data_IF_570197113604
#
_entry.id   IF_570197113604
#
_cell.length_a   1.000
_cell.length_b   1.000
_cell.length_c   1.000
_cell.angle_alpha   90.00
_cell.angle_beta   90.00
_cell.angle_gamma   90.00
#
_symmetry.space_group_name_H-M   'P 1'
#
loop_
_entity.id
_entity.type
_entity.pdbx_description
1 polymer ?
2 polymer ?
3 non-polymer ?
4 water ?
#
# COMPACT_ATOMS: atom_id res chain seq x y z
N UNK A 2 -12.09 25.66 15.85
CA UNK A 2 -13.49 25.66 15.33
C UNK A 2 -13.59 25.52 13.81
N UNK A 3 -12.51 25.80 13.11
CA UNK A 3 -12.64 25.81 11.63
C UNK A 3 -11.82 24.72 11.04
N UNK A 4 -12.33 24.09 9.99
CA UNK A 4 -11.62 22.96 9.32
C UNK A 4 -11.39 23.17 7.84
N UNK A 5 -10.40 22.49 7.31
CA UNK A 5 -10.18 22.34 5.88
C UNK A 5 -9.42 21.06 5.78
N UNK A 6 -9.29 20.58 4.54
CA UNK A 6 -8.69 19.26 4.26
C UNK A 6 -7.39 19.11 5.00
N UNK A 7 -6.50 20.10 4.83
CA UNK A 7 -5.12 19.92 5.29
C UNK A 7 -5.10 19.80 6.83
N UNK A 8 -5.94 20.61 7.50
CA UNK A 8 -5.95 20.63 8.99
C UNK A 8 -6.40 19.26 9.58
N UNK A 9 -7.50 18.72 9.02
CA UNK A 9 -8.05 17.51 9.43
C UNK A 9 -7.02 16.32 9.11
N UNK A 10 -6.45 16.30 7.90
CA UNK A 10 -5.57 15.14 7.49
C UNK A 10 -4.26 15.22 8.33
N UNK A 11 -3.71 16.45 8.56
CA UNK A 11 -2.45 16.48 9.34
C UNK A 11 -2.69 15.98 10.76
N UNK A 12 -3.77 16.42 11.41
CA UNK A 12 -4.08 15.98 12.75
C UNK A 12 -4.35 14.46 12.87
N UNK A 13 -5.11 13.99 11.87
CA UNK A 13 -5.36 12.54 11.79
C UNK A 13 -4.11 11.65 11.57
N UNK A 14 -3.14 12.14 10.78
CA UNK A 14 -1.96 11.30 10.60
C UNK A 14 -1.11 11.31 11.88
N UNK A 15 -1.10 12.44 12.64
CA UNK A 15 -0.37 12.40 13.87
C UNK A 15 -1.07 11.47 14.86
N UNK A 16 -2.40 11.55 14.92
CA UNK A 16 -3.16 10.62 15.83
C UNK A 16 -2.90 9.16 15.43
N UNK A 17 -2.90 8.86 14.14
CA UNK A 17 -2.58 7.48 13.68
C UNK A 17 -1.24 7.01 14.25
N UNK A 18 -0.20 7.87 14.16
CA UNK A 18 1.09 7.48 14.71
C UNK A 18 1.01 7.33 16.26
N UNK A 19 0.19 8.13 16.96
CA UNK A 19 0.12 8.03 18.42
C UNK A 19 -0.62 6.82 18.91
N UNK A 20 -1.69 6.40 18.22
CA UNK A 20 -2.66 5.37 18.77
C UNK A 20 -2.87 4.16 17.84
N UNK A 21 -2.40 4.26 16.60
CA UNK A 21 -2.55 3.17 15.61
C UNK A 21 -3.99 3.11 15.08
N UNK A 22 -4.23 2.24 14.13
CA UNK A 22 -5.48 2.30 13.37
C UNK A 22 -6.72 1.95 14.21
N UNK A 23 -6.58 0.96 15.07
CA UNK A 23 -7.75 0.68 15.97
C UNK A 23 -8.03 1.85 16.91
N UNK A 24 -7.01 2.58 17.36
CA UNK A 24 -7.13 3.68 18.32
C UNK A 24 -7.77 4.89 17.68
N UNK A 25 -7.68 4.95 16.35
CA UNK A 25 -8.18 6.14 15.56
C UNK A 25 -9.68 6.16 15.40
N UNK A 26 -10.34 7.17 15.92
CA UNK A 26 -11.76 7.25 15.68
C UNK A 26 -12.05 8.74 15.31
N UNK A 27 -13.19 8.97 14.66
CA UNK A 27 -13.59 10.35 14.34
C UNK A 27 -13.82 11.19 15.60
N UNK A 28 -14.29 10.58 16.68
CA UNK A 28 -14.51 11.35 17.89
C UNK A 28 -13.16 11.83 18.44
N UNK A 29 -12.13 10.93 18.43
CA UNK A 29 -10.84 11.27 19.06
C UNK A 29 -10.13 12.35 18.25
N UNK A 30 -10.34 12.28 16.95
CA UNK A 30 -9.86 13.27 15.99
C UNK A 30 -10.53 14.63 16.20
N UNK A 31 -11.86 14.65 16.31
CA UNK A 31 -12.55 15.94 16.60
C UNK A 31 -11.95 16.55 17.87
N UNK A 32 -11.68 15.72 18.87
CA UNK A 32 -11.13 16.25 20.11
C UNK A 32 -9.69 16.86 19.94
N UNK A 33 -8.87 16.15 19.19
CA UNK A 33 -7.54 16.59 18.94
C UNK A 33 -7.58 17.89 18.17
N UNK A 34 -8.65 18.08 17.38
CA UNK A 34 -8.77 19.25 16.49
C UNK A 34 -9.34 20.44 17.20
N UNK A 35 -9.87 20.19 18.41
CA UNK A 35 -10.65 21.16 19.23
C UNK A 35 -11.89 21.59 18.45
N UNK A 36 -12.56 20.66 17.77
CA UNK A 36 -13.82 20.94 17.09
C UNK A 36 -14.96 20.04 17.52
N UNK A 37 -16.20 20.51 17.34
CA UNK A 37 -17.34 19.68 17.66
C UNK A 37 -17.53 18.71 16.45
N UNK A 38 -18.07 17.56 16.72
CA UNK A 38 -18.22 16.47 15.68
C UNK A 38 -19.02 16.84 14.41
N UNK A 39 -20.08 17.66 14.50
CA UNK A 39 -20.79 17.97 13.24
C UNK A 39 -20.00 18.82 12.26
N UNK A 40 -19.07 19.65 12.77
CA UNK A 40 -18.14 20.40 11.88
C UNK A 40 -17.26 19.39 11.16
N UNK A 41 -16.79 18.39 11.92
CA UNK A 41 -15.91 17.37 11.31
C UNK A 41 -16.64 16.52 10.25
N UNK A 42 -17.93 16.22 10.47
CA UNK A 42 -18.73 15.42 9.58
C UNK A 42 -18.69 15.90 8.13
N UNK A 43 -18.73 17.23 7.93
CA UNK A 43 -18.68 17.73 6.55
C UNK A 43 -17.38 17.38 5.85
N UNK A 44 -16.33 17.09 6.64
CA UNK A 44 -15.03 16.71 6.02
C UNK A 44 -14.76 15.26 5.96
N UNK A 45 -15.16 14.55 7.00
CA UNK A 45 -15.11 13.05 7.02
C UNK A 45 -16.37 12.53 7.69
N UNK A 46 -17.19 11.87 6.89
CA UNK A 46 -18.49 11.37 7.25
C UNK A 46 -18.43 10.22 8.24
N UNK A 47 -17.35 9.44 8.16
CA UNK A 47 -17.17 8.33 9.09
C UNK A 47 -15.72 7.85 9.05
N UNK A 48 -15.45 6.79 9.80
CA UNK A 48 -14.08 6.24 9.82
C UNK A 48 -13.56 5.81 8.50
N UNK A 49 -14.43 5.13 7.76
CA UNK A 49 -14.08 4.63 6.45
C UNK A 49 -13.59 5.78 5.56
N UNK A 50 -14.29 6.92 5.57
CA UNK A 50 -13.94 8.04 4.70
C UNK A 50 -12.58 8.61 5.17
N UNK A 51 -12.42 8.59 6.51
CA UNK A 51 -11.15 9.10 7.06
C UNK A 51 -9.97 8.26 6.63
N UNK A 52 -10.13 6.95 6.77
CA UNK A 52 -9.08 6.07 6.25
C UNK A 52 -8.72 6.30 4.79
N UNK A 53 -9.77 6.37 3.95
CA UNK A 53 -9.54 6.61 2.53
C UNK A 53 -8.74 7.91 2.30
N UNK A 54 -9.09 9.00 3.00
CA UNK A 54 -8.35 10.28 2.87
C UNK A 54 -6.88 10.17 3.29
N UNK A 55 -6.70 9.39 4.38
CA UNK A 55 -5.34 9.21 4.86
C UNK A 55 -4.50 8.36 3.88
N UNK A 56 -5.10 7.30 3.32
CA UNK A 56 -4.35 6.50 2.32
C UNK A 56 -3.98 7.32 1.13
N UNK A 57 -4.88 8.13 0.63
CA UNK A 57 -4.55 9.03 -0.53
C UNK A 57 -3.52 10.07 -0.19
N UNK A 58 -3.59 10.67 1.01
CA UNK A 58 -2.53 11.55 1.37
C UNK A 58 -1.14 10.92 1.42
N UNK A 59 -1.08 9.68 1.98
CA UNK A 59 0.23 9.04 2.04
C UNK A 59 0.80 8.78 0.63
N UNK A 60 -0.09 8.40 -0.30
CA UNK A 60 0.39 8.31 -1.70
C UNK A 60 0.77 9.65 -2.27
N UNK A 61 -0.01 10.72 -1.99
CA UNK A 61 0.35 12.03 -2.57
C UNK A 61 1.75 12.51 -2.07
N UNK A 62 2.11 12.15 -0.85
CA UNK A 62 3.39 12.56 -0.26
C UNK A 62 4.54 11.67 -0.68
N UNK A 63 4.33 10.34 -0.79
CA UNK A 63 5.47 9.45 -0.82
C UNK A 63 5.47 8.51 -2.04
N UNK A 64 4.37 8.43 -2.77
CA UNK A 64 4.34 7.48 -3.89
C UNK A 64 4.90 8.18 -5.12
N UNK A 65 6.21 8.31 -5.21
CA UNK A 65 6.84 9.13 -6.27
C UNK A 65 6.74 8.46 -7.64
N UNK A 66 6.62 7.14 -7.66
CA UNK A 66 6.60 6.36 -8.96
C UNK A 66 5.23 5.84 -9.27
N UNK A 67 4.19 6.51 -8.72
CA UNK A 67 2.77 6.26 -9.09
C UNK A 67 2.62 6.09 -10.61
N UNK A 68 3.18 7.03 -11.38
CA UNK A 68 3.00 7.00 -12.82
C UNK A 68 4.28 6.52 -13.46
N UNK A 69 4.21 5.82 -14.64
CA UNK A 69 5.42 5.53 -15.43
C UNK A 69 6.19 6.75 -15.76
N UNK A 70 7.52 6.61 -15.84
CA UNK A 70 8.44 7.68 -16.22
C UNK A 70 8.93 7.45 -17.64
N UNK A 71 8.90 8.45 -18.54
CA UNK A 71 9.59 8.29 -19.85
C UNK A 71 11.10 8.23 -19.52
N UNK A 72 11.91 7.42 -20.22
CA UNK A 72 11.49 6.30 -21.06
C UNK A 72 11.91 5.02 -20.32
N UNK A 73 11.27 4.77 -19.19
CA UNK A 73 11.44 3.52 -18.38
C UNK A 73 11.01 2.27 -19.13
N UNK A 74 11.75 1.17 -18.91
CA UNK A 74 11.26 -0.15 -19.32
C UNK A 74 10.04 -0.51 -18.46
N UNK A 75 9.15 -1.34 -18.97
CA UNK A 75 8.02 -1.78 -18.09
C UNK A 75 8.56 -2.46 -16.81
N UNK A 76 9.67 -3.20 -16.91
CA UNK A 76 10.16 -3.91 -15.73
C UNK A 76 10.61 -2.90 -14.69
N UNK A 77 11.30 -1.86 -15.11
CA UNK A 77 11.74 -0.82 -14.18
C UNK A 77 10.57 -0.05 -13.63
N UNK A 78 9.57 0.24 -14.47
CA UNK A 78 8.39 0.92 -13.96
C UNK A 78 7.74 0.05 -12.84
N UNK A 79 7.57 -1.26 -13.07
CA UNK A 79 6.83 -2.08 -12.10
C UNK A 79 7.71 -2.12 -10.77
N UNK A 80 9.03 -2.27 -10.89
CA UNK A 80 9.88 -2.37 -9.70
C UNK A 80 9.82 -1.06 -8.93
N UNK A 81 9.96 0.08 -9.65
CA UNK A 81 10.03 1.41 -8.98
C UNK A 81 8.68 1.77 -8.36
N UNK A 82 7.61 1.46 -9.10
CA UNK A 82 6.28 1.66 -8.57
C UNK A 82 6.03 0.88 -7.29
N UNK A 83 6.44 -0.40 -7.23
CA UNK A 83 6.28 -1.15 -6.06
C UNK A 83 7.08 -0.60 -4.90
N UNK A 84 8.31 -0.19 -5.19
CA UNK A 84 9.19 0.35 -4.12
C UNK A 84 8.56 1.62 -3.55
N UNK A 85 7.99 2.48 -4.40
CA UNK A 85 7.42 3.79 -4.04
C UNK A 85 6.14 3.54 -3.20
N UNK A 86 5.37 2.60 -3.70
CA UNK A 86 4.10 2.18 -2.96
C UNK A 86 4.42 1.68 -1.54
N UNK A 87 5.45 0.82 -1.46
CA UNK A 87 5.93 0.34 -0.19
C UNK A 87 6.32 1.48 0.76
N UNK A 88 7.00 2.45 0.19
CA UNK A 88 7.50 3.61 1.04
C UNK A 88 6.25 4.37 1.57
N UNK A 89 5.21 4.57 0.74
CA UNK A 89 4.00 5.20 1.21
C UNK A 89 3.34 4.41 2.36
N UNK A 90 3.28 3.04 2.27
CA UNK A 90 2.64 2.21 3.24
C UNK A 90 3.44 2.26 4.57
N UNK A 91 4.77 2.43 4.48
CA UNK A 91 5.61 2.41 5.66
C UNK A 91 5.71 3.80 6.28
N UNK A 92 5.11 4.80 5.64
CA UNK A 92 5.31 6.18 6.12
C UNK A 92 4.70 6.47 7.45
N UNK A 93 3.69 5.73 7.82
CA UNK A 93 2.97 5.94 9.09
C UNK A 93 2.67 4.64 9.77
N UNK A 94 2.52 4.66 11.08
CA UNK A 94 2.05 3.50 11.87
C UNK A 94 0.77 2.87 11.24
N UNK A 95 0.79 1.53 11.06
CA UNK A 95 -0.36 0.85 10.49
C UNK A 95 -0.76 1.34 9.12
N UNK A 96 0.22 1.85 8.34
CA UNK A 96 -0.13 2.42 7.11
C UNK A 96 -0.73 1.44 6.11
N UNK A 97 -0.19 0.27 6.10
CA UNK A 97 -0.79 -0.66 5.11
C UNK A 97 -2.24 -1.10 5.54
N UNK A 98 -2.57 -1.23 6.83
CA UNK A 98 -3.97 -1.49 7.25
C UNK A 98 -4.85 -0.29 6.76
N UNK A 99 -4.30 0.95 6.88
CA UNK A 99 -5.04 2.15 6.41
C UNK A 99 -5.39 2.05 4.96
N UNK A 100 -4.41 1.56 4.14
CA UNK A 100 -4.59 1.40 2.72
C UNK A 100 -5.53 0.28 2.23
N UNK A 101 -5.71 -0.80 3.02
CA UNK A 101 -6.59 -1.92 2.58
C UNK A 101 -7.96 -1.35 2.20
N UNK A 102 -8.43 -1.76 1.04
CA UNK A 102 -9.86 -1.49 0.66
C UNK A 102 -10.04 -0.11 0.04
N UNK A 103 -8.97 0.70 -0.05
CA UNK A 103 -9.03 2.09 -0.66
C UNK A 103 -9.49 2.07 -2.09
N UNK A 104 -10.34 3.07 -2.45
CA UNK A 104 -10.84 3.21 -3.78
C UNK A 104 -10.17 4.42 -4.40
N UNK A 105 -9.81 4.34 -5.70
CA UNK A 105 -9.36 5.60 -6.42
C UNK A 105 -10.43 6.64 -6.48
N UNK A 106 -10.05 7.93 -6.45
CA UNK A 106 -11.02 8.96 -6.71
C UNK A 106 -10.69 9.43 -8.14
N UNK A 107 -11.53 10.32 -8.61
CA UNK A 107 -11.34 10.90 -9.93
C UNK A 107 -9.94 11.53 -10.18
N UNK A 108 -9.33 12.10 -9.16
CA UNK A 108 -8.01 12.73 -9.36
C UNK A 108 -6.86 11.74 -9.67
N UNK A 109 -7.06 10.45 -9.43
CA UNK A 109 -6.08 9.42 -9.82
C UNK A 109 -6.38 8.80 -11.15
N UNK A 110 -7.53 9.15 -11.79
CA UNK A 110 -7.87 8.39 -13.00
C UNK A 110 -6.85 8.57 -14.12
N UNK A 111 -6.39 9.80 -14.34
CA UNK A 111 -5.37 10.04 -15.36
C UNK A 111 -4.11 9.20 -15.16
N UNK A 112 -3.61 9.16 -13.93
CA UNK A 112 -2.45 8.35 -13.56
C UNK A 112 -2.69 6.87 -13.88
N UNK A 113 -3.83 6.38 -13.43
CA UNK A 113 -4.13 4.94 -13.57
C UNK A 113 -4.36 4.57 -15.04
N UNK A 114 -4.94 5.48 -15.86
CA UNK A 114 -5.10 5.22 -17.29
C UNK A 114 -3.72 5.11 -18.00
N UNK A 115 -2.82 6.00 -17.61
CA UNK A 115 -1.45 6.02 -18.12
C UNK A 115 -0.63 4.78 -17.78
N UNK A 116 -0.81 4.26 -16.55
CA UNK A 116 -0.19 2.97 -16.25
C UNK A 116 -0.65 1.90 -17.24
N UNK A 117 -1.94 1.78 -17.45
CA UNK A 117 -2.46 0.74 -18.37
C UNK A 117 -2.07 0.98 -19.86
N UNK A 118 -2.11 2.22 -20.27
CA UNK A 118 -1.76 2.57 -21.68
C UNK A 118 -0.30 2.15 -21.91
N UNK A 119 0.54 2.44 -20.91
CA UNK A 119 1.95 2.19 -20.96
C UNK A 119 2.16 0.68 -21.05
N UNK A 120 1.57 -0.10 -20.15
CA UNK A 120 1.80 -1.54 -20.22
C UNK A 120 1.30 -2.20 -21.49
N UNK A 121 0.14 -1.81 -22.01
CA UNK A 121 -0.44 -2.43 -23.19
C UNK A 121 0.40 -2.00 -24.40
N UNK A 122 0.97 -0.82 -24.33
CA UNK A 122 1.84 -0.33 -25.46
C UNK A 122 3.12 -1.12 -25.43
N UNK A 123 3.43 -1.71 -24.29
CA UNK A 123 4.61 -2.56 -24.14
C UNK A 123 4.34 -4.00 -24.59
N UNK A 124 3.08 -4.29 -24.96
CA UNK A 124 2.73 -5.62 -25.45
C UNK A 124 1.84 -6.46 -24.50
N UNK A 125 1.54 -5.95 -23.33
CA UNK A 125 0.58 -6.65 -22.44
C UNK A 125 -0.83 -6.63 -23.00
N UNK A 126 -1.57 -7.72 -22.87
CA UNK A 126 -3.05 -7.57 -23.00
C UNK A 126 -3.58 -6.66 -21.85
N UNK A 127 -4.76 -6.05 -22.03
CA UNK A 127 -5.39 -5.28 -20.95
C UNK A 127 -5.53 -6.10 -19.70
N UNK A 128 -5.98 -7.33 -19.87
CA UNK A 128 -6.18 -8.28 -18.72
C UNK A 128 -4.83 -8.56 -18.03
N UNK A 129 -3.80 -8.82 -18.84
CA UNK A 129 -2.50 -9.16 -18.21
C UNK A 129 -1.84 -7.96 -17.52
N UNK A 130 -2.07 -6.78 -18.07
CA UNK A 130 -1.61 -5.51 -17.41
C UNK A 130 -2.32 -5.33 -16.08
N UNK A 131 -3.64 -5.53 -16.09
CA UNK A 131 -4.42 -5.41 -14.85
C UNK A 131 -3.89 -6.38 -13.76
N UNK A 132 -3.64 -7.65 -14.15
CA UNK A 132 -3.25 -8.59 -13.09
C UNK A 132 -1.77 -8.52 -12.77
N UNK A 133 -0.94 -7.93 -13.64
CA UNK A 133 0.46 -7.67 -13.23
C UNK A 133 0.44 -6.58 -12.16
N UNK A 134 -0.31 -5.51 -12.43
CA UNK A 134 -0.43 -4.49 -11.39
C UNK A 134 -1.12 -4.95 -10.08
N UNK A 135 -2.16 -5.79 -10.18
CA UNK A 135 -2.81 -6.34 -9.03
C UNK A 135 -1.88 -7.21 -8.20
N UNK A 136 -1.16 -8.06 -8.92
CA UNK A 136 -0.24 -8.97 -8.18
C UNK A 136 0.88 -8.24 -7.45
N UNK A 137 1.43 -7.20 -8.13
CA UNK A 137 2.43 -6.36 -7.46
C UNK A 137 1.78 -5.70 -6.23
N UNK A 138 0.56 -5.15 -6.36
CA UNK A 138 -0.10 -4.47 -5.24
C UNK A 138 -0.39 -5.37 -4.08
N UNK A 139 -0.85 -6.61 -4.39
CA UNK A 139 -1.22 -7.57 -3.32
C UNK A 139 0.04 -8.09 -2.60
N UNK A 140 1.09 -8.36 -3.40
CA UNK A 140 2.34 -8.85 -2.78
C UNK A 140 2.91 -7.72 -1.90
N UNK A 141 2.89 -6.49 -2.38
CA UNK A 141 3.48 -5.41 -1.58
C UNK A 141 2.70 -5.15 -0.28
N UNK A 142 1.34 -5.06 -0.34
CA UNK A 142 0.54 -5.01 0.86
C UNK A 142 0.79 -6.09 1.84
N UNK A 143 0.82 -7.38 1.35
CA UNK A 143 1.08 -8.52 2.19
C UNK A 143 2.42 -8.41 2.89
N UNK A 144 3.43 -8.02 2.12
CA UNK A 144 4.78 -7.86 2.65
C UNK A 144 4.79 -6.89 3.82
N UNK A 145 4.25 -5.70 3.57
CA UNK A 145 4.29 -4.61 4.61
C UNK A 145 3.38 -5.01 5.79
N UNK A 146 2.23 -5.58 5.49
CA UNK A 146 1.33 -5.96 6.59
C UNK A 146 1.97 -6.96 7.52
N UNK A 147 2.61 -7.99 6.99
CA UNK A 147 3.26 -8.97 7.80
C UNK A 147 4.42 -8.31 8.59
N UNK A 148 5.29 -7.51 7.93
CA UNK A 148 6.42 -6.78 8.60
C UNK A 148 5.94 -6.00 9.82
N UNK A 149 4.90 -5.19 9.59
CA UNK A 149 4.30 -4.16 10.53
C UNK A 149 3.70 -4.96 11.72
N UNK A 150 3.09 -6.09 11.42
CA UNK A 150 2.55 -6.92 12.55
C UNK A 150 3.55 -7.64 13.44
N UNK A 151 4.61 -8.25 12.86
CA UNK A 151 5.65 -8.83 13.71
C UNK A 151 6.23 -7.79 14.61
N UNK A 152 6.37 -6.59 14.04
CA UNK A 152 6.84 -5.47 14.88
C UNK A 152 5.99 -5.24 16.09
N UNK A 153 4.67 -5.31 15.92
CA UNK A 153 3.73 -5.03 17.03
C UNK A 153 3.76 -6.19 18.00
N UNK A 154 3.85 -7.41 17.45
CA UNK A 154 3.58 -8.60 18.28
C UNK A 154 4.70 -8.82 19.31
N UNK A 155 5.77 -8.03 19.20
CA UNK A 155 6.97 -8.34 19.96
C UNK A 155 6.84 -7.78 21.34
N UNK A 156 6.00 -6.74 21.50
CA UNK A 156 5.64 -6.21 22.81
C UNK A 156 4.68 -7.14 23.58
N UNK A 157 4.27 -8.26 22.95
CA UNK A 157 3.06 -8.98 23.33
C UNK A 157 3.23 -10.49 23.50
N UNK A 158 4.42 -10.98 23.18
CA UNK A 158 4.70 -12.41 23.03
C UNK A 158 6.17 -12.65 23.46
N UNK A 159 6.49 -13.83 24.02
CA UNK A 159 7.90 -14.21 24.30
C UNK A 159 8.66 -14.27 22.97
N UNK A 160 9.83 -13.64 22.91
CA UNK A 160 10.63 -13.58 21.66
C UNK A 160 11.21 -14.97 21.45
N UNK A 161 10.94 -15.56 20.25
CA UNK A 161 11.22 -16.98 20.06
C UNK A 161 12.68 -17.30 19.79
N UNK A 162 13.23 -18.24 20.54
CA UNK A 162 14.53 -18.92 20.17
C UNK A 162 14.43 -19.86 18.94
N UNK A 163 15.39 -19.77 18.04
CA UNK A 163 15.47 -20.67 16.91
C UNK A 163 16.35 -21.88 17.24
N UNK A 164 16.97 -21.90 18.43
CA UNK A 164 17.99 -22.91 18.77
C UNK A 164 17.55 -24.33 18.49
N UNK A 165 16.25 -24.63 18.78
CA UNK A 165 15.76 -26.02 18.75
C UNK A 165 15.10 -26.42 17.46
N UNK A 166 15.08 -25.53 16.49
CA UNK A 166 14.51 -25.92 15.22
C UNK A 166 15.41 -26.91 14.44
N UNK A 167 14.81 -27.69 13.53
CA UNK A 167 15.56 -28.60 12.66
C UNK A 167 16.40 -27.75 11.72
N UNK A 168 17.47 -28.29 11.13
CA UNK A 168 18.58 -27.52 10.51
C UNK A 168 18.14 -26.61 9.32
N UNK A 169 17.32 -27.13 8.39
CA UNK A 169 16.95 -26.24 7.26
C UNK A 169 16.01 -25.12 7.68
N UNK A 170 15.03 -25.41 8.57
CA UNK A 170 14.10 -24.42 9.01
C UNK A 170 14.90 -23.38 9.81
N UNK A 171 15.82 -23.84 10.68
CA UNK A 171 16.64 -22.93 11.54
C UNK A 171 17.38 -21.95 10.62
N UNK A 172 18.01 -22.49 9.60
CA UNK A 172 18.85 -21.69 8.67
C UNK A 172 17.96 -20.73 7.90
N UNK A 173 16.80 -21.19 7.48
CA UNK A 173 15.87 -20.32 6.66
C UNK A 173 15.35 -19.24 7.53
N UNK A 174 14.82 -19.56 8.72
CA UNK A 174 14.29 -18.49 9.57
C UNK A 174 15.34 -17.44 10.03
N UNK A 175 16.51 -17.89 10.48
CA UNK A 175 17.61 -17.01 10.82
C UNK A 175 18.00 -16.17 9.61
N UNK A 176 17.98 -16.75 8.43
CA UNK A 176 18.40 -15.94 7.21
C UNK A 176 17.33 -14.86 6.89
N UNK A 177 16.03 -15.22 7.06
CA UNK A 177 14.93 -14.33 6.68
C UNK A 177 15.04 -13.13 7.64
N UNK A 178 15.25 -13.38 8.94
CA UNK A 178 15.35 -12.25 9.89
C UNK A 178 16.63 -11.38 9.73
N UNK A 179 17.71 -12.06 9.36
CA UNK A 179 19.00 -11.44 9.12
C UNK A 179 18.98 -10.47 7.96
N UNK A 180 18.45 -10.96 6.86
CA UNK A 180 18.45 -10.12 5.66
C UNK A 180 17.36 -9.04 5.79
N UNK A 181 16.28 -9.34 6.52
CA UNK A 181 15.26 -8.31 6.81
C UNK A 181 14.18 -8.10 5.74
N UNK A 182 13.32 -7.12 6.06
CA UNK A 182 12.10 -6.86 5.26
C UNK A 182 12.45 -6.51 3.77
N UNK A 183 13.46 -5.63 3.54
CA UNK A 183 13.60 -5.15 2.18
C UNK A 183 14.10 -6.23 1.23
N UNK A 184 15.10 -7.03 1.62
CA UNK A 184 15.49 -8.11 0.72
C UNK A 184 14.36 -9.12 0.45
N UNK A 185 13.48 -9.39 1.46
CA UNK A 185 12.42 -10.35 1.15
C UNK A 185 11.45 -9.72 0.10
N UNK A 186 11.15 -8.45 0.29
CA UNK A 186 10.26 -7.74 -0.65
C UNK A 186 10.91 -7.73 -2.05
N UNK A 187 12.18 -7.35 -2.17
CA UNK A 187 12.83 -7.31 -3.47
C UNK A 187 12.92 -8.68 -4.17
N UNK A 188 13.18 -9.72 -3.42
CA UNK A 188 13.20 -11.08 -4.01
C UNK A 188 11.83 -11.43 -4.58
N UNK A 189 10.77 -11.27 -3.83
CA UNK A 189 9.41 -11.59 -4.36
C UNK A 189 9.05 -10.73 -5.59
N UNK A 190 9.36 -9.42 -5.49
CA UNK A 190 9.09 -8.47 -6.56
C UNK A 190 9.80 -8.91 -7.88
N UNK A 191 11.11 -9.28 -7.76
CA UNK A 191 11.87 -9.80 -8.88
C UNK A 191 11.26 -11.08 -9.42
N UNK A 192 10.77 -11.97 -8.56
CA UNK A 192 10.19 -13.25 -9.09
C UNK A 192 8.92 -12.92 -9.90
N UNK A 193 8.07 -12.03 -9.37
CA UNK A 193 6.91 -11.55 -10.15
C UNK A 193 7.27 -10.99 -11.51
N UNK A 194 8.23 -10.07 -11.52
CA UNK A 194 8.69 -9.46 -12.84
C UNK A 194 9.22 -10.50 -13.83
N UNK A 195 10.07 -11.41 -13.37
CA UNK A 195 10.46 -12.56 -14.21
C UNK A 195 9.29 -13.38 -14.73
N UNK A 196 8.29 -13.57 -13.90
CA UNK A 196 7.16 -14.34 -14.35
C UNK A 196 6.42 -13.54 -15.41
N UNK A 197 6.26 -12.23 -15.20
CA UNK A 197 5.53 -11.39 -16.19
C UNK A 197 6.29 -11.48 -17.57
N UNK A 198 7.59 -11.49 -17.50
CA UNK A 198 8.44 -11.45 -18.74
C UNK A 198 8.15 -12.71 -19.55
N UNK A 199 8.08 -13.85 -18.86
CA UNK A 199 7.92 -15.22 -19.42
C UNK A 199 6.57 -15.27 -20.09
N UNK A 200 5.55 -14.77 -19.41
CA UNK A 200 4.21 -14.80 -19.94
C UNK A 200 4.02 -13.87 -21.13
N UNK A 201 4.58 -12.68 -21.04
CA UNK A 201 4.59 -11.73 -22.15
C UNK A 201 5.27 -12.31 -23.39
N UNK A 202 6.42 -12.95 -23.21
CA UNK A 202 7.14 -13.53 -24.38
C UNK A 202 6.32 -14.56 -25.09
N UNK A 203 5.64 -15.42 -24.31
CA UNK A 203 4.55 -16.22 -24.86
C UNK A 203 3.54 -15.10 -25.20
N UNK A 204 2.24 -15.36 -25.30
CA UNK A 204 1.37 -14.29 -25.84
C UNK A 204 1.82 -13.87 -27.26
N UNK A 205 2.89 -13.09 -27.35
CA UNK A 205 3.41 -12.59 -28.63
C UNK A 205 4.62 -13.39 -29.15
N UNK B 4 -26.53 6.30 -12.95
CA UNK B 4 -25.43 5.31 -13.06
C UNK B 4 -25.91 4.01 -13.66
N UNK B 5 -25.07 3.37 -14.48
CA UNK B 5 -25.44 2.05 -15.02
C UNK B 5 -24.63 0.91 -14.40
N UNK B 6 -23.33 1.11 -14.20
CA UNK B 6 -22.48 0.01 -13.73
C UNK B 6 -21.76 0.40 -12.44
N UNK B 7 -21.81 -0.53 -11.46
CA UNK B 7 -21.03 -0.39 -10.21
C UNK B 7 -20.17 -1.66 -10.01
N UNK B 8 -19.07 -1.54 -9.29
CA UNK B 8 -18.29 -2.74 -8.93
C UNK B 8 -18.23 -2.83 -7.43
N UNK B 9 -17.93 -4.03 -6.92
CA UNK B 9 -17.97 -4.33 -5.46
C UNK B 9 -16.59 -4.75 -4.94
N UNK B 10 -15.65 -4.99 -5.88
CA UNK B 10 -14.25 -5.32 -5.53
C UNK B 10 -13.36 -4.58 -6.51
N UNK B 11 -12.27 -4.02 -5.96
CA UNK B 11 -11.27 -3.23 -6.70
C UNK B 11 -9.87 -3.81 -6.38
N UNK B 12 -8.93 -3.62 -7.31
CA UNK B 12 -7.57 -3.97 -7.02
C UNK B 12 -7.00 -2.93 -6.08
N UNK B 13 -5.89 -3.25 -5.44
CA UNK B 13 -5.26 -2.30 -4.54
C UNK B 13 -4.91 -1.01 -5.30
N UNK B 14 -5.01 0.14 -4.62
CA UNK B 14 -4.64 1.40 -5.32
C UNK B 14 -3.16 1.71 -5.21
N UNK B 15 -2.48 1.82 -6.32
CA UNK B 15 -1.07 2.17 -6.34
C UNK B 15 -0.69 2.41 -7.80
X LIG C 1 -6.08 -0.61 -11.81
X LIG C 1 -5.66 0.69 -11.30
X LIG C 1 -4.92 -1.62 -11.83
X LIG C 1 -4.34 -1.70 -10.50
X LIG D 1 22.14 -15.52 8.13
X LIG D 1 21.54 -16.03 9.28
X LIG D 1 23.64 -15.63 8.37
X LIG D 1 24.24 -15.40 7.12
#
# INVERSE_FOLDING_TARGET
MSRLDKSKVINSALELLNEVGIEGLTTRKLAQKLGVEQPTLYWHVKNKRALLDALAIEMLDRHHTHFSPLEGESWQDFLRNNAKSFRNALLSHRDGAKVHLGTRPTEKQYETLENQLAFLTQQGFSLENALYALSAVGHFTLGSVLEDQEHQVAKEERETPTTDSMPPLLRQAIELFDHQGAEPAFLHGLESLIRGFEVQLTALLQIV
KKESRVVVWRLPPLH
EDO C1 O1 C2 O2
EDO C1 O1 C2 O2
#
